data_IF_527826117265
#
_entry.id   IF_527826117265
#
_cell.length_a   1.000
_cell.length_b   1.000
_cell.length_c   1.000
_cell.angle_alpha   90.00
_cell.angle_beta   90.00
_cell.angle_gamma   90.00
#
_symmetry.space_group_name_H-M   'P 1'
#
loop_
_entity.id
_entity.type
_entity.pdbx_description
1 polymer ?
#
# COMPACT_ATOMS: atom_id res chain seq x y z
N UNK A 1 31.93 12.74 13.61
CA UNK A 1 30.81 13.46 12.69
C UNK A 1 29.70 12.27 13.74
N UNK A 2 28.58 12.87 14.23
CA UNK A 2 27.01 12.29 14.81
C UNK A 2 26.54 12.60 13.68
N UNK A 3 25.55 11.30 13.77
CA UNK A 3 24.37 11.26 12.54
C UNK A 3 23.36 10.50 13.35
N UNK A 4 21.96 11.79 13.04
CA UNK A 4 20.94 11.95 13.97
C UNK A 4 19.81 11.56 12.90
N UNK A 5 18.16 10.70 12.84
CA UNK A 5 17.42 10.86 12.12
C UNK A 5 16.39 12.51 12.86
N UNK A 6 16.41 13.17 11.64
CA UNK A 6 15.22 14.28 12.53
C UNK A 6 13.97 13.90 12.41
N UNK A 7 13.67 12.71 11.59
CA UNK A 7 11.78 12.20 11.11
C UNK A 7 12.31 10.85 10.96
N UNK A 8 11.03 10.19 11.20
CA UNK A 8 10.66 9.20 10.47
C UNK A 8 9.36 9.06 9.17
N UNK A 9 10.38 9.03 7.99
CA UNK A 9 8.98 8.80 6.71
C UNK A 9 8.00 8.56 6.19
N UNK A 10 7.45 7.62 7.53
CA UNK A 10 6.82 6.84 7.45
C UNK A 10 5.41 7.44 8.18
N UNK A 11 5.02 8.41 8.84
CA UNK A 11 3.97 8.91 9.08
C UNK A 11 3.58 9.94 7.90
N UNK A 12 2.45 10.19 7.89
CA UNK A 12 1.76 11.24 6.83
C UNK A 12 2.19 12.74 6.86
N UNK A 13 2.50 12.99 8.00
CA UNK A 13 4.04 14.09 8.76
C UNK A 13 4.46 13.70 9.80
N UNK A 14 5.81 13.96 9.86
CA UNK A 14 6.58 13.63 10.50
C UNK A 14 6.48 14.70 11.89
N UNK A 15 6.70 14.22 13.59
CA UNK A 15 6.72 14.46 14.52
C UNK A 15 8.13 15.45 14.49
N UNK A 16 8.26 16.21 14.31
CA UNK A 16 9.65 16.72 14.46
C UNK A 16 9.78 17.42 15.92
N UNK A 17 8.83 17.68 16.30
CA UNK A 17 8.47 18.35 17.92
C UNK A 17 8.96 17.24 19.25
N UNK A 18 8.83 16.20 18.85
CA UNK A 18 9.00 15.10 19.60
C UNK A 18 10.73 14.44 19.15
N UNK A 19 11.04 15.19 18.31
CA UNK A 19 12.80 15.16 17.99
C UNK A 19 13.37 16.01 18.41
N UNK A 20 12.83 17.25 18.91
CA UNK A 20 13.91 18.74 19.60
C UNK A 20 14.94 18.66 20.24
N UNK A 21 14.31 17.42 22.19
CA UNK A 21 15.16 17.21 22.48
C UNK A 21 16.10 16.16 22.59
N UNK A 22 15.67 15.35 21.86
CA UNK A 22 16.96 14.20 21.51
C UNK A 22 18.06 14.79 20.59
N UNK A 23 17.68 15.92 19.41
CA UNK A 23 18.86 16.73 18.46
C UNK A 23 19.39 17.35 19.41
N UNK A 24 18.85 18.40 20.67
CA UNK A 24 19.32 19.16 20.92
C UNK A 24 20.28 18.52 22.19
N UNK A 25 20.40 17.65 23.00
CA UNK A 25 20.80 16.55 23.61
C UNK A 25 22.66 15.96 22.60
N UNK A 26 22.16 15.41 21.82
CA UNK A 26 23.23 15.06 20.91
C UNK A 26 23.93 16.08 20.21
N UNK A 27 23.88 16.98 19.91
CA UNK A 27 25.12 18.77 19.59
C UNK A 27 25.08 18.72 20.53
N UNK A 28 24.77 18.61 22.06
CA UNK A 28 25.43 19.23 23.36
C UNK A 28 26.57 17.92 23.53
N UNK A 29 26.34 16.23 23.08
CA UNK A 29 27.17 15.57 23.32
C UNK A 29 28.14 15.75 22.38
N UNK A 30 27.73 16.15 20.99
CA UNK A 30 28.75 16.09 20.36
C UNK A 30 29.79 16.67 20.42
N UNK A 31 29.21 18.36 20.63
CA UNK A 31 30.52 19.42 21.30
C UNK A 31 31.03 18.89 22.36
N UNK A 32 30.76 18.10 23.49
CA UNK A 32 31.42 18.02 24.45
C UNK A 32 32.58 17.07 24.50
N UNK A 33 32.27 15.98 23.21
CA UNK A 33 32.90 14.79 22.67
C UNK A 33 34.46 15.69 21.96
N UNK A 34 33.80 16.58 21.34
CA UNK A 34 35.08 17.61 20.54
C UNK A 34 34.70 16.90 19.00
N UNK A 35 33.59 16.69 18.79
CA UNK A 35 32.88 16.48 17.56
C UNK A 35 33.50 17.75 16.68
N UNK A 36 33.79 17.66 15.20
CA UNK A 36 34.36 18.67 14.53
C UNK A 36 32.91 18.80 13.67
N UNK A 37 31.71 18.26 13.91
CA UNK A 37 30.99 18.23 13.07
C UNK A 37 29.48 17.71 13.34
N UNK A 38 28.39 18.01 13.02
CA UNK A 38 26.98 17.40 13.40
C UNK A 38 26.36 17.25 12.13
N UNK A 39 25.43 15.66 11.82
CA UNK A 39 24.79 15.76 10.79
C UNK A 39 23.82 15.33 11.26
N UNK A 40 22.29 15.97 10.65
CA UNK A 40 21.05 15.52 10.74
C UNK A 40 20.69 15.00 9.46
N UNK A 41 20.32 13.82 9.45
CA UNK A 41 19.92 12.79 8.48
C UNK A 41 18.71 12.57 8.33
N UNK A 42 17.68 12.69 6.90
CA UNK A 42 16.92 11.59 6.79
C UNK A 42 16.66 10.52 5.93
N UNK A 43 16.07 9.53 6.37
CA UNK A 43 15.55 7.97 5.73
C UNK A 43 14.32 8.27 5.60
N UNK A 44 14.37 8.19 4.22
CA UNK A 44 12.69 7.83 3.75
C UNK A 44 12.58 6.16 3.18
N UNK A 45 12.50 5.50 4.19
CA UNK A 45 12.56 4.01 3.57
C UNK A 45 11.08 3.36 3.89
N UNK A 46 10.28 3.94 3.17
CA UNK A 46 8.74 3.70 2.98
C UNK A 46 7.95 3.95 1.88
N UNK A 47 6.59 3.72 1.82
CA UNK A 47 5.91 3.73 0.72
C UNK A 47 5.38 5.07 0.44
N UNK A 48 5.86 6.06 1.81
CA UNK A 48 5.01 7.68 1.93
C UNK A 48 5.91 8.25 1.20
N UNK A 49 4.89 9.28 1.05
CA UNK A 49 5.51 10.72 0.59
C UNK A 49 6.31 11.64 1.50
N UNK A 50 7.41 11.82 1.09
CA UNK A 50 8.15 12.53 1.96
C UNK A 50 8.35 13.70 1.07
N UNK A 51 8.43 14.92 1.62
CA UNK A 51 9.39 15.91 1.27
C UNK A 51 10.19 16.76 1.81
N UNK A 52 11.14 17.28 0.89
CA UNK A 52 12.18 17.77 2.18
C UNK A 52 11.76 19.03 2.67
N UNK A 53 10.60 19.62 2.63
CA UNK A 53 9.75 21.41 2.66
C UNK A 53 9.33 20.85 3.95
N UNK A 54 9.12 19.49 4.68
CA UNK A 54 8.97 18.78 5.74
C UNK A 54 9.64 19.24 6.87
N UNK A 55 10.62 18.73 6.73
CA UNK A 55 12.05 18.71 7.61
C UNK A 55 12.66 20.24 8.06
N UNK A 56 12.29 21.00 7.00
CA UNK A 56 12.96 22.83 7.20
C UNK A 56 13.04 23.00 8.45
N UNK A 57 11.89 22.97 9.39
CA UNK A 57 11.61 23.08 10.53
C UNK A 57 13.27 22.74 11.53
N UNK A 58 13.30 21.28 11.70
CA UNK A 58 14.03 20.30 12.07
C UNK A 58 15.58 20.52 11.94
N UNK A 59 15.88 20.74 10.17
CA UNK A 59 16.95 21.09 10.12
C UNK A 59 17.10 22.13 10.67
N UNK A 60 16.90 23.64 10.58
CA UNK A 60 16.90 25.19 11.11
C UNK A 60 17.26 24.83 12.44
N UNK A 61 16.25 23.90 13.44
CA UNK A 61 16.49 23.43 14.60
C UNK A 61 17.66 23.24 15.13
N UNK A 62 17.94 21.58 14.25
CA UNK A 62 19.53 21.01 14.22
C UNK A 62 20.12 21.95 14.21
N UNK A 63 20.53 22.90 13.34
CA UNK A 63 21.56 24.25 12.92
C UNK A 63 22.12 25.24 14.05
N UNK A 64 20.22 25.40 14.54
CA UNK A 64 20.96 26.29 15.75
C UNK A 64 21.02 25.47 17.39
N UNK A 65 21.22 24.05 17.34
CA UNK A 65 21.59 23.34 18.16
C UNK A 65 23.11 23.08 17.89
N UNK A 66 23.65 22.84 16.45
CA UNK A 66 25.00 23.01 16.08
C UNK A 66 25.77 24.24 16.78
N UNK A 67 25.39 25.19 15.72
CA UNK A 67 26.04 26.72 16.71
C UNK A 67 25.58 26.76 18.13
N UNK A 68 24.70 26.92 18.37
CA UNK A 68 24.61 26.95 20.18
C UNK A 68 24.22 25.97 21.00
N UNK A 69 25.29 24.74 21.12
CA UNK A 69 24.31 23.35 21.67
C UNK A 69 24.28 23.82 23.43
N UNK A 70 24.54 24.58 23.83
CA UNK A 70 24.09 24.70 25.64
C UNK A 70 22.71 25.71 25.65
N UNK A 71 22.19 26.68 24.69
CA UNK A 71 21.49 27.54 25.11
C UNK A 71 20.38 27.67 23.97
N UNK A 72 19.94 27.09 22.84
CA UNK A 72 18.63 26.54 22.36
C UNK A 72 17.83 26.76 23.38
N UNK A 73 16.43 27.25 23.36
CA UNK A 73 15.37 27.14 23.92
C UNK A 73 14.26 26.70 23.08
N UNK A 74 13.42 25.67 23.14
CA UNK A 74 12.59 25.24 21.90
C UNK A 74 11.81 25.90 21.85
N UNK A 75 10.92 26.80 22.95
CA UNK A 75 9.98 27.47 22.68
C UNK A 75 10.28 29.30 21.97
N UNK A 76 11.75 30.06 22.65
CA UNK A 76 12.12 31.20 21.96
C UNK A 76 12.29 30.65 20.19
N UNK A 77 13.27 29.27 20.02
CA UNK A 77 13.42 29.13 19.09
C UNK A 77 12.08 29.24 17.80
N UNK A 78 10.76 28.54 18.22
CA UNK A 78 9.95 28.24 17.76
C UNK A 78 8.76 29.98 17.10
N UNK A 79 9.30 30.91 18.51
CA UNK A 79 8.61 31.85 17.75
C UNK A 79 9.11 32.94 16.73
N UNK A 80 11.00 32.36 17.05
CA UNK A 80 11.82 33.43 16.28
C UNK A 80 11.45 32.65 14.74
N UNK A 81 11.57 31.53 14.56
CA UNK A 81 11.87 30.44 13.55
C UNK A 81 10.26 31.03 12.65
N UNK A 82 9.00 31.11 13.32
CA UNK A 82 7.74 31.37 12.43
C UNK A 82 7.87 32.62 12.09
N UNK A 83 8.47 33.54 13.44
CA UNK A 83 8.59 35.27 12.66
C UNK A 83 9.17 35.69 11.74
N UNK A 84 10.16 34.65 11.93
CA UNK A 84 11.48 35.60 10.58
C UNK A 84 11.09 34.19 8.76
N UNK A 85 10.03 33.83 9.30
CA UNK A 85 9.53 32.87 8.16
C UNK A 85 8.30 33.35 7.72
N UNK A 86 7.37 33.51 8.49
CA UNK A 86 6.26 34.17 7.84
C UNK A 86 5.66 35.65 8.77
N UNK A 87 6.90 36.27 8.87
CA UNK A 87 6.55 37.45 9.38
C UNK A 87 5.27 37.47 10.18
N UNK A 88 4.41 38.83 9.69
CA UNK A 88 3.88 39.19 10.85
C UNK A 88 2.40 37.84 10.72
N UNK A 89 2.21 37.03 10.23
CA UNK A 89 1.82 35.80 10.18
C UNK A 89 2.56 34.81 11.02
N UNK A 90 3.32 34.59 11.68
CA UNK A 90 4.51 33.94 12.40
C UNK A 90 3.49 33.37 13.68
N UNK A 91 2.72 34.23 14.38
CA UNK A 91 1.71 33.06 15.43
C UNK A 91 0.63 31.62 14.39
N UNK A 92 0.43 32.14 13.14
CA UNK A 92 -1.04 31.76 12.36
C UNK A 92 -0.54 30.30 12.29
N UNK A 93 1.06 30.52 11.64
CA UNK A 93 1.83 29.18 10.87
C UNK A 93 2.29 28.76 12.09
N UNK A 94 2.59 29.29 13.14
CA UNK A 94 3.16 28.16 14.93
C UNK A 94 1.92 27.10 14.92
N UNK A 95 0.64 27.85 14.93
CA UNK A 95 -0.52 27.71 15.26
C UNK A 95 -0.76 26.12 14.55
N UNK A 96 -1.19 26.51 12.99
CA UNK A 96 -0.71 25.55 11.72
C UNK A 96 -0.10 24.32 12.27
N UNK A 97 1.33 24.61 12.53
CA UNK A 97 2.01 23.48 12.81
C UNK A 97 1.76 22.60 13.88
N UNK A 98 0.86 23.03 15.43
CA UNK A 98 0.49 22.59 16.22
C UNK A 98 -0.75 21.95 15.64
N UNK A 99 -1.37 21.82 14.91
CA UNK A 99 -2.54 21.27 14.64
C UNK A 99 -2.10 20.42 13.50
N UNK A 100 -1.36 20.20 12.88
CA UNK A 100 -0.96 19.49 11.99
C UNK A 100 0.31 18.17 13.08
N UNK A 101 0.66 18.28 13.71
CA UNK A 101 1.14 16.96 14.98
C UNK A 101 -0.06 15.84 14.89
N UNK A 102 -0.73 16.11 14.78
CA UNK A 102 -1.33 14.72 15.16
C UNK A 102 -1.62 14.15 13.66
N UNK A 103 -1.06 14.39 12.66
CA UNK A 103 -0.50 13.56 11.21
C UNK A 103 0.10 12.64 11.73
N UNK A 104 1.69 12.80 12.89
CA UNK A 104 2.57 11.99 13.14
C UNK A 104 1.92 10.94 13.22
N UNK A 105 0.85 10.57 14.31
CA UNK A 105 0.51 9.37 14.21
C UNK A 105 -0.74 8.18 14.03
N UNK A 106 -0.36 9.03 12.39
CA UNK A 106 -1.27 8.02 11.42
C UNK A 106 0.02 7.95 10.22
N UNK A 107 0.27 6.31 9.41
CA UNK A 107 0.86 6.15 9.29
C UNK A 107 0.52 5.96 7.48
N UNK A 108 1.15 6.21 6.18
CA UNK A 108 0.94 5.68 5.10
C UNK A 108 0.07 4.30 4.84
N UNK A 109 0.77 3.67 5.38
CA UNK A 109 0.24 2.31 5.08
C UNK A 109 -1.27 2.52 5.57
N UNK A 110 -1.66 2.82 6.44
CA UNK A 110 -3.16 3.01 6.57
C UNK A 110 -3.71 3.87 5.65
N UNK A 111 -3.32 4.40 4.92
CA UNK A 111 -3.62 5.54 3.78
C UNK A 111 -3.90 4.26 2.18
N UNK A 112 -2.54 3.43 2.07
CA UNK A 112 -2.80 2.77 1.39
C UNK A 112 -3.52 1.14 1.57
N UNK A 113 -3.68 0.63 2.77
CA UNK A 113 -4.90 -0.29 2.84
C UNK A 113 -5.85 -0.50 2.35
N UNK A 114 -6.38 -1.26 1.71
CA UNK A 114 -7.40 -1.89 1.05
C UNK A 114 -8.77 -1.12 2.24
N UNK A 115 -9.89 -0.72 1.69
CA UNK A 115 -10.89 -0.25 2.74
C UNK A 115 -11.84 -1.16 3.48
N UNK A 116 -12.17 -2.58 2.81
CA UNK A 116 -12.74 -3.39 3.53
C UNK A 116 -11.91 -4.25 4.52
N UNK A 117 -10.47 -3.75 4.45
CA UNK A 117 -9.40 -4.43 5.22
C UNK A 117 -9.23 -3.79 6.53
N UNK A 118 -9.68 -2.31 6.77
CA UNK A 118 -9.76 -1.68 7.90
C UNK A 118 -10.23 -2.47 8.97
N UNK A 119 -9.43 -2.83 10.09
CA UNK A 119 -9.64 -2.64 11.60
C UNK A 119 -10.36 -2.50 12.02
N UNK A 120 -11.55 -1.73 12.12
CA UNK A 120 -12.19 -1.00 12.70
C UNK A 120 -12.61 -1.35 14.12
N UNK A 121 -12.99 -2.59 14.68
CA UNK A 121 -12.71 -3.03 16.06
C UNK A 121 -11.51 -2.45 17.09
N UNK A 122 -10.46 -2.12 16.26
CA UNK A 122 -9.21 -1.76 16.90
C UNK A 122 -9.12 -0.39 16.47
N UNK A 123 -9.69 0.12 15.85
CA UNK A 123 -9.49 1.74 15.47
C UNK A 123 -9.53 2.77 16.60
N UNK A 124 -8.72 3.61 17.09
CA UNK A 124 -9.09 4.60 18.04
C UNK A 124 -9.75 5.65 17.21
N UNK A 125 -11.30 5.52 17.81
CA UNK A 125 -12.00 6.73 17.06
C UNK A 125 -12.45 8.12 17.91
N UNK A 126 -11.40 8.21 19.60
CA UNK A 126 -11.11 9.40 19.69
C UNK A 126 -10.00 9.85 19.13
N UNK A 127 -9.37 10.01 18.82
CA UNK A 127 -8.23 9.76 17.97
C UNK A 127 -8.62 10.65 16.66
N UNK A 128 -9.54 9.79 15.83
CA UNK A 128 -9.71 9.53 14.47
C UNK A 128 -10.68 11.20 14.55
N UNK A 129 -11.33 11.26 15.74
CA UNK A 129 -12.29 12.41 15.81
C UNK A 129 -11.42 13.48 15.92
N UNK A 130 -10.43 13.35 16.91
CA UNK A 130 -9.39 14.86 17.17
C UNK A 130 -8.56 15.06 15.78
N UNK A 131 -8.21 14.01 14.65
CA UNK A 131 -7.93 14.08 13.77
C UNK A 131 -8.66 15.12 13.14
N UNK A 132 -9.97 14.97 12.24
CA UNK A 132 -10.93 15.56 11.31
C UNK A 132 -11.32 16.98 12.15
N UNK A 133 -11.27 17.58 13.32
CA UNK A 133 -11.43 18.37 13.93
C UNK A 133 -10.10 19.21 13.21
N UNK A 134 -9.11 18.56 13.95
CA UNK A 134 -7.39 19.53 13.92
C UNK A 134 -7.34 20.20 11.92
N UNK A 135 -8.03 18.77 11.35
CA UNK A 135 -7.78 19.29 9.85
C UNK A 135 -8.78 20.08 9.28
N UNK A 136 -9.93 19.92 9.78
CA UNK A 136 -10.56 21.03 9.67
C UNK A 136 -10.13 22.36 9.91
N UNK A 137 -10.16 22.76 11.21
CA UNK A 137 -9.10 24.11 11.49
C UNK A 137 -8.07 24.46 11.00
N UNK A 138 -6.89 23.25 10.76
CA UNK A 138 -5.10 23.46 9.71
C UNK A 138 -5.76 24.14 8.32
N UNK A 139 -7.33 23.91 7.59
CA UNK A 139 -7.41 23.99 6.82
C UNK A 139 -8.09 25.29 6.20
N UNK A 140 -8.76 25.97 7.57
CA UNK A 140 -9.16 27.22 7.72
C UNK A 140 -7.53 27.81 7.53
N UNK A 141 -6.92 28.14 8.30
CA UNK A 141 -5.95 28.70 8.60
C UNK A 141 -4.51 28.80 7.57
N UNK A 142 -4.63 27.15 6.99
CA UNK A 142 -3.98 27.57 5.59
C UNK A 142 -4.99 28.32 4.49
N UNK A 143 -5.92 28.83 4.81
CA UNK A 143 -6.66 29.33 3.79
C UNK A 143 -6.41 30.91 4.00
N UNK A 144 -6.69 31.57 5.22
CA UNK A 144 -6.10 32.54 5.82
C UNK A 144 -4.71 33.20 5.44
N UNK A 145 -3.81 32.70 5.46
CA UNK A 145 -2.70 32.31 5.34
C UNK A 145 -2.24 32.80 3.86
N UNK A 146 -3.30 32.38 2.89
CA UNK A 146 -2.94 31.96 1.09
C UNK A 146 -3.09 33.95 0.63
N UNK A 147 -3.28 34.88 1.53
CA UNK A 147 -3.50 36.24 1.38
C UNK A 147 -2.29 36.45 1.17
N UNK A 148 -1.24 36.06 1.89
CA UNK A 148 0.22 37.05 1.61
C UNK A 148 0.62 36.00 0.87
N UNK A 149 1.59 36.92 -0.01
CA UNK A 149 2.60 36.69 -1.31
C UNK A 149 4.16 36.64 -0.96
N UNK A 150 4.91 35.75 -0.55
CA UNK A 150 6.03 36.16 -0.72
C UNK A 150 6.73 34.52 -0.62
N UNK A 151 8.22 34.40 -0.64
CA UNK A 151 8.54 32.79 -1.25
C UNK A 151 8.47 32.12 0.16
N UNK A 152 8.29 32.37 1.65
CA UNK A 152 8.20 31.35 2.70
C UNK A 152 6.63 30.63 2.35
N UNK A 153 5.84 31.56 1.37
CA UNK A 153 4.71 30.92 1.91
C UNK A 153 4.92 29.28 0.93
N UNK A 154 5.50 28.76 -0.04
CA UNK A 154 5.66 27.65 -0.87
C UNK A 154 5.53 26.95 0.15
N UNK A 155 6.16 26.56 1.08
CA UNK A 155 5.78 25.57 2.59
C UNK A 155 4.72 25.23 2.66
N UNK A 156 3.60 26.22 2.83
CA UNK A 156 1.94 26.08 2.93
C UNK A 156 1.53 25.43 1.85
N UNK A 157 1.81 25.17 0.68
CA UNK A 157 1.47 24.38 -0.31
C UNK A 157 1.92 22.28 0.08
N UNK A 158 2.93 22.11 0.58
CA UNK A 158 3.31 21.19 1.18
C UNK A 158 2.55 21.11 2.06
N UNK A 159 2.03 21.98 3.35
CA UNK A 159 1.13 21.78 4.86
C UNK A 159 -0.17 21.32 4.22
N UNK A 160 -0.52 21.85 2.84
CA UNK A 160 -1.99 21.52 2.47
C UNK A 160 -2.01 20.31 1.72
N UNK A 161 -0.96 19.57 1.25
CA UNK A 161 -1.27 18.26 0.82
C UNK A 161 -1.11 17.30 2.04
N UNK A 162 -0.25 17.56 3.00
CA UNK A 162 -0.21 16.68 3.96
C UNK A 162 -1.85 16.63 5.11
N UNK A 163 -2.52 18.25 5.08
CA UNK A 163 -4.20 18.26 5.24
C UNK A 163 -5.08 17.75 4.76
N UNK A 164 -4.89 17.58 3.18
CA UNK A 164 -5.62 16.72 1.68
C UNK A 164 -5.62 15.50 2.64
N UNK A 165 -4.61 14.85 2.76
CA UNK A 165 -4.18 13.25 2.69
C UNK A 165 -5.24 12.79 4.24
N UNK A 166 -5.10 13.94 5.24
CA UNK A 166 -5.33 13.72 6.65
C UNK A 166 -6.73 13.54 6.80
N UNK A 167 -7.39 14.76 5.87
CA UNK A 167 -8.83 14.54 5.93
C UNK A 167 -9.35 13.80 5.12
N UNK A 168 -8.75 13.14 3.74
CA UNK A 168 -9.01 11.84 3.46
C UNK A 168 -8.82 10.89 4.03
N UNK A 169 -8.33 10.15 4.75
CA UNK A 169 -8.08 9.24 5.49
C UNK A 169 -9.08 9.02 6.79
N UNK A 170 -9.62 10.18 6.87
CA UNK A 170 -11.04 10.41 8.26
C UNK A 170 -11.64 10.34 7.52
N UNK A 171 -12.08 10.28 6.14
CA UNK A 171 -12.98 10.39 5.23
C UNK A 171 -13.78 8.89 4.83
N UNK A 172 -12.35 8.24 4.65
CA UNK A 172 -12.31 6.81 4.33
C UNK A 172 -12.71 5.97 5.31
N UNK A 173 -12.13 6.57 6.98
CA UNK A 173 -12.55 5.90 7.78
C UNK A 173 -13.93 5.25 8.07
N UNK A 174 -14.23 7.33 8.31
CA UNK A 174 -15.93 6.86 8.10
C UNK A 174 -16.60 6.33 7.21
N UNK A 175 -16.62 6.47 5.57
CA UNK A 175 -16.96 5.56 4.88
C UNK A 175 -17.20 4.39 4.85
N UNK A 176 -16.28 3.20 5.99
CA UNK A 176 -16.09 2.31 5.62
C UNK A 176 -16.83 2.27 6.76
N UNK A 177 -17.21 2.68 8.12
CA UNK A 177 -18.08 2.78 8.93
C UNK A 177 -19.31 2.47 8.37
N UNK A 178 -19.62 3.92 7.28
CA UNK A 178 -21.19 4.18 6.97
C UNK A 178 -21.25 2.55 6.53
N UNK A 179 -20.51 2.06 5.22
CA UNK A 179 -20.76 0.59 4.59
C UNK A 179 -20.83 -0.42 5.44
N UNK A 180 -20.13 -0.39 6.42
CA UNK A 180 -20.56 -1.81 7.14
C UNK A 180 -21.70 -1.64 8.08
N UNK A 181 -22.50 -0.78 8.85
CA UNK A 181 -23.53 -0.44 9.24
C UNK A 181 -24.57 -0.61 8.18
N UNK A 182 -24.26 -0.62 6.79
CA UNK A 182 -25.44 -0.20 5.93
C UNK A 182 -24.84 -1.84 5.76
N UNK A 183 -24.26 -3.10 5.44
CA UNK A 183 -23.89 -4.01 4.85
C UNK A 183 -25.08 -5.13 6.24
N UNK A 184 -24.79 -4.67 7.41
CA UNK A 184 -25.14 -5.25 8.53
C UNK A 184 -26.51 -4.92 8.42
N UNK A 185 -27.51 -4.28 7.94
CA UNK A 185 -28.59 -3.87 8.09
C UNK A 185 -29.39 -5.11 7.35
N UNK A 186 -28.19 -4.70 6.35
CA UNK A 186 -29.24 -5.48 5.09
C UNK A 186 -28.97 -7.12 5.21
N UNK A 187 -27.81 -7.39 6.14
CA UNK A 187 -27.84 -8.99 6.35
C UNK A 187 -29.13 -9.36 7.09
N UNK A 188 -29.53 -8.83 8.03
CA UNK A 188 -30.92 -8.35 9.05
C UNK A 188 -32.51 -8.53 8.56
N UNK A 189 -32.10 -8.52 7.17
CA UNK A 189 -33.47 -8.23 6.26
C UNK A 189 -33.97 -6.56 6.51
N UNK A 190 -33.67 -5.71 7.24
CA UNK A 190 -34.06 -4.56 7.30
C UNK A 190 -34.26 -3.31 6.27
N UNK A 191 -35.28 -2.83 5.68
CA UNK A 191 -35.20 -1.60 4.99
C UNK A 191 -34.31 -0.70 4.91
N UNK A 192 -33.30 -0.39 3.80
CA UNK A 192 -32.15 0.32 4.09
C UNK A 192 -32.23 1.61 2.97
N UNK A 193 -32.45 2.86 2.79
CA UNK A 193 -32.30 3.74 1.65
C UNK A 193 -31.34 4.42 1.82
N UNK A 194 -29.96 4.02 2.30
CA UNK A 194 -28.73 4.61 2.40
C UNK A 194 -27.79 4.35 1.06
N UNK A 195 -28.00 3.42 -0.27
CA UNK A 195 -26.79 3.12 -0.89
C UNK A 195 -26.24 4.02 -1.73
N UNK A 196 -27.16 5.24 -2.05
CA UNK A 196 -27.11 6.45 -3.14
C UNK A 196 -26.07 7.37 -2.34
N UNK A 197 -26.10 7.34 -0.64
CA UNK A 197 -25.12 8.35 -0.25
C UNK A 197 -23.83 7.98 0.00
N UNK A 198 -23.91 6.40 0.13
CA UNK A 198 -22.45 5.88 0.66
C UNK A 198 -21.98 5.46 -0.82
N UNK A 199 -22.86 5.25 -2.06
CA UNK A 199 -21.87 5.76 -3.77
C UNK A 199 -21.97 6.69 -3.74
N UNK A 200 -22.19 8.01 -3.43
CA UNK A 200 -21.94 9.39 -3.39
C UNK A 200 -20.67 10.00 -2.63
N UNK A 201 -21.25 9.05 -1.62
CA UNK A 201 -19.74 9.53 -0.66
C UNK A 201 -18.02 8.87 -0.92
N UNK A 202 -18.22 8.39 -1.44
CA UNK A 202 -17.38 7.15 -2.41
C UNK A 202 -16.73 7.86 -3.73
N UNK A 203 -17.77 8.44 -4.30
CA UNK A 203 -17.45 9.14 -5.42
C UNK A 203 -16.80 10.21 -5.17
N UNK A 204 -16.86 11.19 -4.50
CA UNK A 204 -16.45 12.27 -3.59
C UNK A 204 -14.74 11.65 -3.58
N UNK A 205 -14.92 10.56 -2.62
CA UNK A 205 -13.26 10.46 -2.52
C UNK A 205 -12.39 10.02 -3.39
N UNK A 206 -12.95 9.70 -5.01
CA UNK A 206 -12.49 9.45 -5.82
C UNK A 206 -12.16 10.53 -5.99
N UNK A 207 -13.12 11.27 -6.09
CA UNK A 207 -12.37 13.39 -6.65
C UNK A 207 -11.38 13.74 -5.61
N UNK A 208 -11.26 13.73 -4.50
CA UNK A 208 -10.72 13.56 -3.54
C UNK A 208 -9.16 13.45 -3.59
N UNK A 209 -9.30 11.96 -4.42
CA UNK A 209 -7.83 11.67 -4.75
C UNK A 209 -7.24 12.06 -6.05
N UNK A 210 -7.67 12.59 -6.64
CA UNK A 210 -7.40 13.29 -8.33
C UNK A 210 -7.04 14.50 -7.50
N UNK A 211 -7.58 15.42 -7.34
CA UNK A 211 -6.65 16.46 -6.37
C UNK A 211 -5.83 16.32 -5.46
N UNK A 212 -5.50 15.04 -4.87
CA UNK A 212 -4.50 15.17 -4.15
C UNK A 212 -3.45 14.73 -5.33
N UNK A 213 -3.84 13.96 -6.41
CA UNK A 213 -2.29 13.36 -6.97
C UNK A 213 -2.09 14.47 -8.13
N UNK A 214 -2.95 15.06 -8.40
CA UNK A 214 -2.48 16.48 -9.07
C UNK A 214 -1.53 17.43 -7.83
N UNK A 215 -1.95 17.73 -7.05
CA UNK A 215 -1.08 18.25 -6.01
C UNK A 215 0.56 17.61 -5.66
N UNK A 216 0.28 16.47 -5.66
CA UNK A 216 1.53 15.72 -5.44
C UNK A 216 2.47 15.89 -6.80
N UNK A 217 2.15 15.89 -7.82
CA UNK A 217 2.47 15.78 -8.91
C UNK A 217 3.44 17.05 -9.62
N UNK A 218 2.66 18.48 -9.00
CA UNK A 218 3.25 19.74 -8.91
C UNK A 218 3.99 20.01 -7.83
N UNK A 219 3.71 19.20 -6.65
CA UNK A 219 4.66 19.93 -5.30
C UNK A 219 6.40 18.74 -5.69
N UNK A 220 6.13 17.91 -6.58
CA UNK A 220 7.00 16.66 -6.44
C UNK A 220 7.44 17.37 -7.47
N UNK A 221 7.81 17.83 -8.77
CA UNK A 221 8.40 18.55 -9.67
C UNK A 221 9.17 19.74 -8.83
N UNK A 222 8.86 20.47 -7.77
CA UNK A 222 9.83 21.57 -7.43
C UNK A 222 11.01 20.93 -7.17
N UNK A 223 10.88 19.86 -6.53
CA UNK A 223 12.31 19.67 -5.30
C UNK A 223 12.93 18.42 -6.05
N UNK A 224 12.13 17.51 -6.54
CA UNK A 224 12.42 15.84 -7.50
C UNK A 224 12.35 15.61 -8.84
N UNK A 225 13.04 14.75 -9.21
CA UNK A 225 13.02 14.13 -10.66
C UNK A 225 11.79 13.66 -10.55
N UNK A 226 11.29 13.85 -11.83
CA UNK A 226 9.82 13.31 -12.58
C UNK A 226 10.06 11.48 -12.54
N UNK A 227 11.03 10.72 -12.75
CA UNK A 227 10.71 9.98 -12.91
C UNK A 227 10.82 8.59 -11.33
N UNK A 228 10.46 9.46 -10.42
CA UNK A 228 10.53 9.03 -8.87
C UNK A 228 9.64 8.89 -8.31
N UNK A 229 8.33 9.72 -9.00
CA UNK A 229 7.01 10.30 -8.39
C UNK A 229 6.07 8.99 -9.08
N UNK A 230 6.20 8.33 -10.09
CA UNK A 230 5.45 7.41 -9.91
C UNK A 230 4.56 5.87 -9.39
N UNK A 231 5.45 6.01 -8.40
CA UNK A 231 5.68 4.53 -7.52
C UNK A 231 4.41 5.43 -6.56
N UNK A 232 4.50 6.72 -6.23
CA UNK A 232 3.33 7.36 -5.43
C UNK A 232 1.86 7.27 -6.10
N UNK A 233 2.40 7.69 -7.58
CA UNK A 233 0.52 8.08 -8.31
C UNK A 233 -0.28 6.51 -8.40
N UNK A 234 0.95 5.44 -8.49
CA UNK A 234 -0.01 4.60 -8.62
C UNK A 234 -0.19 3.67 -7.32
N UNK A 235 -0.10 4.58 -6.03
CA UNK A 235 -0.48 3.68 -5.09
C UNK A 235 -1.83 4.83 -4.74
N UNK A 236 -1.96 6.09 -5.18
CA UNK A 236 -3.41 6.68 -5.00
C UNK A 236 -4.00 6.04 -6.36
N UNK A 237 -4.03 5.95 -7.41
CA UNK A 237 -4.37 5.43 -8.40
C UNK A 237 -4.83 3.73 -8.40
N UNK A 238 -4.40 3.36 -7.36
CA UNK A 238 -4.98 1.59 -6.55
C UNK A 238 -5.81 2.30 -5.82
N UNK A 239 -6.02 3.57 -4.50
CA UNK A 239 -7.23 3.94 -3.88
C UNK A 239 -8.43 3.79 -4.43
N UNK A 240 -8.27 4.79 -6.17
CA UNK A 240 -9.11 4.97 -6.86
C UNK A 240 -9.94 3.68 -7.32
N UNK A 241 -9.14 2.93 -7.44
CA UNK A 241 -9.67 1.65 -8.38
C UNK A 241 -10.40 1.00 -7.42
N UNK A 242 -9.96 1.03 -6.02
CA UNK A 242 -10.84 0.02 -4.84
C UNK A 242 -12.11 0.83 -4.73
N UNK A 243 -12.23 2.14 -4.19
CA UNK A 243 -13.17 2.95 -4.26
C UNK A 243 -14.28 2.67 -5.61
N UNK A 244 -13.79 2.50 -6.77
CA UNK A 244 -15.11 2.69 -8.02
C UNK A 244 -15.04 1.17 -7.84
N UNK A 245 -14.54 -0.07 -7.57
CA UNK A 245 -14.88 -1.30 -7.38
C UNK A 245 -15.68 -1.51 -6.32
N UNK A 246 -15.80 -0.45 -5.09
CA UNK A 246 -17.04 -0.91 -3.80
C UNK A 246 -18.27 0.14 -4.61
N UNK A 247 -17.75 1.02 -4.98
CA UNK A 247 -19.31 1.80 -5.90
C UNK A 247 -20.03 0.48 -6.77
N UNK A 248 -19.10 -0.18 -7.94
CA UNK A 248 -19.90 -0.97 -8.46
C UNK A 248 -20.52 -1.90 -7.47
N UNK A 249 -19.52 -2.51 -7.01
CA UNK A 249 -20.63 -3.74 -5.86
C UNK A 249 -21.76 -3.11 -5.34
N UNK A 250 -21.59 -1.88 -4.71
CA UNK A 250 -23.03 -1.31 -4.08
C UNK A 250 -23.84 -1.26 -4.45
N UNK A 251 -23.66 -0.55 -6.19
CA UNK A 251 -24.77 0.14 -7.24
C UNK A 251 -25.15 -1.26 -7.74
N UNK A 252 -24.14 -2.70 -7.45
CA UNK A 252 -25.01 -4.09 -7.78
C UNK A 252 -25.40 -5.19 -7.17
N UNK A 253 -25.73 -4.12 -6.02
CA UNK A 253 -26.39 -4.92 -4.36
C UNK A 253 -25.52 -5.78 -3.66
N UNK A 254 -24.03 -5.99 -4.42
CA UNK A 254 -23.35 -6.76 -3.77
C UNK A 254 -22.72 -5.94 -2.49
N UNK A 255 -23.06 -6.21 -1.17
CA UNK A 255 -22.70 -5.14 -0.08
C UNK A 255 -21.74 -6.08 0.64
N UNK A 256 -21.38 -7.58 0.39
CA UNK A 256 -21.23 -8.54 1.19
C UNK A 256 -19.67 -9.02 0.65
N UNK A 257 -19.25 -8.29 0.17
CA UNK A 257 -17.47 -8.10 -0.55
C UNK A 257 -16.48 -8.28 0.00
N UNK A 258 -15.99 -9.82 0.11
CA UNK A 258 -14.45 -10.52 0.36
C UNK A 258 -13.55 -9.60 -0.52
N UNK A 259 -12.58 -8.80 -0.33
CA UNK A 259 -11.73 -8.84 -1.08
C UNK A 259 -10.46 -9.31 -1.31
N UNK A 260 -10.46 -10.48 -0.40
CA UNK A 260 -9.27 -11.11 0.17
C UNK A 260 -9.26 -12.64 -1.24
N UNK A 261 -7.97 -12.75 -1.61
CA UNK A 261 -7.56 -13.72 -2.53
C UNK A 261 -8.05 -15.06 -1.59
N UNK A 262 -9.22 -15.48 -2.62
CA UNK A 262 -9.93 -16.96 -2.33
C UNK A 262 -8.87 -17.94 -2.47
N UNK A 263 -7.64 -18.22 -3.07
CA UNK A 263 -6.89 -19.41 -3.42
C UNK A 263 -5.95 -19.74 -2.38
N UNK A 264 -5.15 -20.23 -2.32
CA UNK A 264 -4.79 -20.52 -1.14
C UNK A 264 -2.84 -20.79 -1.04
N UNK A 265 -2.28 -20.68 -0.44
CA UNK A 265 -0.90 -20.99 -0.85
C UNK A 265 -0.42 -22.69 -0.76
N UNK A 266 0.62 -23.21 -1.70
CA UNK A 266 0.69 -24.49 -1.79
C UNK A 266 1.88 -24.81 -1.87
N UNK A 267 2.56 -26.00 -1.17
CA UNK A 267 3.91 -26.36 -1.04
C UNK A 267 4.01 -27.82 -1.50
N UNK A 268 5.11 -28.30 -1.58
CA UNK A 268 5.42 -29.70 -1.24
C UNK A 268 5.72 -30.03 -0.10
N UNK A 269 4.88 -31.37 0.12
CA UNK A 269 4.68 -31.97 2.01
C UNK A 269 6.11 -32.29 2.30
N UNK A 270 6.46 -32.04 3.83
CA UNK A 270 7.90 -32.16 4.09
C UNK A 270 8.02 -34.01 4.14
N UNK A 271 8.57 -34.36 3.12
CA UNK A 271 9.14 -35.35 3.10
C UNK A 271 10.84 -35.73 2.70
N UNK A 272 11.24 -36.72 4.06
CA UNK A 272 12.55 -37.00 3.84
C UNK A 272 13.24 -36.98 2.80
N UNK A 273 14.61 -36.29 2.46
CA UNK A 273 14.91 -37.02 1.11
C UNK A 273 15.37 -35.96 0.32
N UNK A 274 14.06 -35.40 -0.14
CA UNK A 274 13.63 -33.89 -0.92
C UNK A 274 14.08 -32.98 -0.95
N UNK A 275 14.43 -32.43 -1.76
CA UNK A 275 15.02 -30.71 -1.19
C UNK A 275 13.29 -29.65 -1.99
N UNK A 276 13.18 -29.39 -0.81
CA UNK A 276 12.00 -28.30 -0.91
C UNK A 276 11.95 -26.84 -1.05
N UNK A 277 13.03 -26.40 -1.72
CA UNK A 277 13.42 -24.94 -2.30
C UNK A 277 13.48 -25.06 -3.75
N UNK A 278 13.65 -26.52 -4.49
CA UNK A 278 13.33 -26.69 -5.78
C UNK A 278 12.13 -27.41 -6.30
N UNK A 279 10.72 -27.62 -6.55
CA UNK A 279 9.81 -28.21 -7.02
C UNK A 279 9.19 -27.96 -7.69
N UNK A 280 8.43 -29.16 -8.61
CA UNK A 280 7.53 -28.54 -9.52
C UNK A 280 6.24 -29.12 -9.19
N UNK A 281 4.91 -28.15 -9.84
CA UNK A 281 3.85 -28.30 -9.32
C UNK A 281 2.75 -28.24 -10.61
N UNK A 282 1.72 -28.89 -10.73
CA UNK A 282 0.84 -29.07 -11.70
C UNK A 282 -0.29 -29.43 -11.65
N UNK A 283 -1.40 -29.08 -12.45
CA UNK A 283 -3.08 -29.08 -12.06
C UNK A 283 -3.43 -29.29 -13.58
N UNK A 284 -4.29 -30.63 -13.94
CA UNK A 284 -5.67 -30.11 -14.80
C UNK A 284 -6.39 -30.32 -14.44
N UNK A 285 -7.44 -29.74 -15.59
CA UNK A 285 -8.81 -29.09 -15.52
C UNK A 285 -9.40 -29.06 -17.30
N UNK A 286 -10.65 -29.07 -17.03
CA UNK A 286 -11.56 -29.11 -18.06
C UNK A 286 -12.32 -27.84 -18.04
N UNK A 287 -12.19 -27.14 -19.52
CA UNK A 287 -13.17 -25.84 -20.03
C UNK A 287 -14.48 -26.59 -20.70
N UNK A 288 -15.16 -25.54 -20.24
CA UNK A 288 -16.76 -25.85 -21.53
C UNK A 288 -15.79 -25.24 -22.85
N UNK A 289 -16.56 -25.14 -23.72
CA UNK A 289 -16.45 -24.47 -24.84
C UNK A 289 -17.73 -23.16 -24.52
N UNK A 290 -17.12 -22.38 -25.25
CA UNK A 290 -17.48 -20.92 -25.32
C UNK A 290 -17.17 -19.97 -24.00
N UNK A 291 -16.04 -19.96 -23.89
CA UNK A 291 -15.32 -18.84 -22.83
C UNK A 291 -14.94 -17.70 -23.37
N UNK A 292 -15.18 -16.71 -23.43
CA UNK A 292 -14.26 -15.24 -23.93
C UNK A 292 -13.02 -14.77 -23.62
N UNK A 293 -12.51 -14.70 -22.38
CA UNK A 293 -11.30 -14.45 -21.53
C UNK A 293 -11.02 -15.52 -20.40
N UNK A 294 -10.15 -15.30 -20.44
CA UNK A 294 -8.88 -15.90 -19.07
C UNK A 294 -8.04 -15.53 -18.53
N UNK A 295 -7.78 -14.93 -17.59
CA UNK A 295 -6.92 -14.61 -16.89
C UNK A 295 -6.41 -15.26 -15.79
N UNK A 296 -4.69 -15.46 -15.44
CA UNK A 296 -4.19 -16.46 -14.29
C UNK A 296 -3.10 -15.08 -13.27
N UNK A 297 -2.84 -15.52 -12.85
CA UNK A 297 -2.31 -14.90 -11.64
C UNK A 297 -1.35 -15.85 -11.15
N UNK A 298 -0.21 -15.43 -11.16
CA UNK A 298 0.73 -16.28 -9.85
C UNK A 298 1.65 -15.61 -9.28
N UNK A 299 1.97 -15.83 -7.41
CA UNK A 299 2.81 -15.24 -6.50
C UNK A 299 3.31 -16.66 -5.87
N UNK A 300 4.98 -16.26 -6.01
CA UNK A 300 6.01 -16.76 -5.26
C UNK A 300 6.54 -16.10 -4.41
N UNK A 301 7.04 -17.35 -3.54
CA UNK A 301 8.31 -16.67 -2.60
C UNK A 301 9.15 -15.92 -3.42
N UNK A 302 10.38 -16.76 -4.29
CA UNK A 302 11.16 -15.85 -4.75
C UNK A 302 11.26 -15.99 -6.35
N UNK A 303 11.20 -17.21 -7.00
CA UNK A 303 10.68 -17.55 -8.18
C UNK A 303 9.76 -18.52 -8.78
N UNK A 304 9.30 -18.41 -9.86
CA UNK A 304 8.34 -19.42 -10.26
C UNK A 304 8.32 -19.01 -11.64
N UNK A 305 8.49 -20.36 -12.45
CA UNK A 305 8.47 -21.01 -13.96
C UNK A 305 7.06 -21.19 -14.55
N UNK A 306 5.69 -20.20 -14.97
CA UNK A 306 4.90 -21.15 -15.40
C UNK A 306 4.50 -21.12 -16.88
N UNK A 307 3.77 -22.62 -17.12
CA UNK A 307 3.46 -23.37 -17.69
C UNK A 307 2.00 -23.55 -18.29
N UNK A 308 1.35 -22.75 -19.42
CA UNK A 308 0.15 -23.39 -19.66
C UNK A 308 0.08 -24.44 -20.77
N UNK A 309 -0.39 -25.48 -20.92
CA UNK A 309 -0.80 -26.64 -21.95
C UNK A 309 0.87 -27.16 -22.59
N UNK A 310 2.00 -26.38 -21.40
CA UNK A 310 3.50 -27.05 -21.98
C UNK A 310 4.08 -26.09 -22.67
N UNK A 311 3.32 -24.97 -23.02
CA UNK A 311 3.89 -23.97 -23.47
C UNK A 311 4.65 -22.76 -22.49
N UNK A 312 5.72 -22.38 -22.48
CA UNK A 312 5.96 -21.44 -21.69
C UNK A 312 5.22 -20.16 -21.54
N UNK A 313 5.00 -19.70 -20.74
CA UNK A 313 3.95 -18.53 -20.28
C UNK A 313 5.02 -16.96 -19.73
N UNK A 314 5.76 -17.17 -18.94
CA UNK A 314 6.51 -16.64 -18.39
C UNK A 314 7.12 -16.72 -16.60
N UNK A 315 7.96 -16.02 -16.20
CA UNK A 315 8.67 -15.97 -15.04
C UNK A 315 7.98 -15.22 -14.01
N UNK A 316 7.56 -15.58 -12.98
CA UNK A 316 7.45 -14.54 -11.42
C UNK A 316 8.98 -14.58 -10.78
N UNK A 317 9.76 -12.90 -10.44
CA UNK A 317 11.02 -13.15 -9.68
C UNK A 317 10.59 -11.80 -9.05
N UNK A 318 10.47 -12.88 -7.40
CA UNK A 318 10.62 -11.40 -6.58
C UNK A 318 12.18 -11.05 -6.62
N UNK A 319 12.71 -9.28 -6.79
CA UNK A 319 13.56 -8.73 -6.07
C UNK A 319 13.80 -8.13 -5.06
N UNK A 320 14.59 -8.46 -3.91
CA UNK A 320 15.09 -7.87 -2.97
C UNK A 320 15.37 -6.34 -3.66
N UNK A 321 14.38 -5.54 -3.27
CA UNK A 321 14.42 -3.81 -3.35
C UNK A 321 13.67 -3.63 -4.40
N UNK A 322 12.85 -4.01 -4.79
CA UNK A 322 11.62 -3.34 -5.78
C UNK A 322 10.24 -3.70 -4.82
N UNK A 323 9.54 -2.82 -5.19
CA UNK A 323 8.26 -2.95 -4.86
C UNK A 323 7.13 -4.00 -4.71
N UNK A 324 6.52 -4.49 -4.16
CA UNK A 324 5.64 -5.72 -3.88
C UNK A 324 5.06 -5.76 -5.09
N UNK A 325 4.87 -5.22 -5.92
CA UNK A 325 4.60 -5.69 -7.51
C UNK A 325 5.17 -6.47 -7.93
N UNK A 326 6.68 -6.71 -8.03
CA UNK A 326 7.38 -8.12 -8.83
C UNK A 326 7.73 -9.30 -8.24
N UNK A 327 6.66 -9.08 -7.22
CA UNK A 327 6.15 -10.67 -6.53
C UNK A 327 5.29 -11.54 -7.29
N UNK A 328 3.83 -10.56 -7.89
CA UNK A 328 2.92 -10.65 -8.08
C UNK A 328 2.63 -10.92 -9.75
N UNK A 329 2.52 -11.32 -10.58
CA UNK A 329 2.44 -11.87 -12.21
C UNK A 329 1.04 -11.62 -12.72
N UNK A 330 0.35 -11.21 -13.46
CA UNK A 330 -0.91 -11.38 -13.92
C UNK A 330 -0.52 -11.10 -15.52
N UNK A 331 -1.79 -12.23 -15.95
CA UNK A 331 -1.65 -12.61 -17.66
C UNK A 331 -2.75 -12.99 -17.93
N UNK A 332 -2.92 -12.40 -19.55
CA UNK A 332 -4.03 -12.81 -20.26
C UNK A 332 -3.50 -14.30 -20.53
N UNK A 333 -4.60 -15.21 -20.60
CA UNK A 333 -4.05 -16.65 -20.65
C UNK A 333 -5.13 -16.98 -22.15
N UNK A 334 -6.39 -15.85 -22.60
CA UNK A 334 -7.42 -16.82 -23.29
C UNK A 334 -6.77 -17.28 -24.74
N UNK A 335 -5.84 -17.13 -24.82
CA UNK A 335 -5.09 -17.83 -26.23
C UNK A 335 -4.39 -19.27 -25.85
N UNK A 336 -3.79 -19.28 -24.54
CA UNK A 336 -3.42 -20.33 -24.69
C UNK A 336 -4.07 -21.76 -24.19
N UNK A 337 -5.20 -21.63 -23.42
CA UNK A 337 -6.17 -22.31 -23.00
C UNK A 337 -7.46 -23.03 -23.98
N UNK A 338 -7.43 -24.11 -24.56
CA UNK A 338 -9.29 -24.23 -24.91
C UNK A 338 -10.02 -25.40 -24.40
N UNK A 339 -11.60 -25.54 -24.82
CA UNK A 339 -12.52 -26.05 -25.05
C UNK A 339 -11.81 -27.65 -24.17
N UNK A 340 -12.13 -28.53 -23.59
CA UNK A 340 -12.00 -29.66 -23.09
C UNK A 340 -10.77 -29.36 -21.85
N UNK A 341 -9.65 -30.66 -21.82
CA UNK A 341 -8.76 -30.52 -20.64
C UNK A 341 -7.41 -29.30 -21.42
N UNK A 342 -7.19 -29.03 -20.18
CA UNK A 342 -5.91 -28.08 -19.92
C UNK A 342 -4.86 -28.60 -18.78
N UNK A 343 -3.81 -28.10 -19.02
CA UNK A 343 -2.97 -28.19 -17.71
C UNK A 343 -2.55 -26.79 -17.70
N UNK A 344 -2.00 -26.47 -16.11
CA UNK A 344 -1.19 -25.38 -15.55
C UNK A 344 -0.43 -26.05 -14.74
N UNK A 345 1.11 -25.86 -15.17
CA UNK A 345 2.57 -26.46 -14.58
C UNK A 345 3.28 -25.12 -13.82
N UNK A 346 4.10 -25.54 -13.09
CA UNK A 346 4.77 -24.28 -12.41
C UNK A 346 6.04 -24.96 -11.70
N UNK A 347 7.05 -24.42 -12.00
CA UNK A 347 8.54 -24.76 -11.77
C UNK A 347 8.73 -24.06 -10.49
N UNK A 348 9.00 -24.08 -9.22
CA UNK A 348 8.95 -23.04 -8.07
C UNK A 348 10.42 -23.39 -7.60
N UNK A 349 11.00 -22.17 -7.23
CA UNK A 349 12.12 -22.01 -6.19
C UNK A 349 12.45 -20.93 -5.49
N UNK A 350 12.64 -21.43 -3.96
CA UNK A 350 13.19 -20.49 -3.48
C UNK A 350 14.50 -20.16 -2.88
N UNK A 351 14.80 -18.76 -3.36
CA UNK A 351 16.62 -18.73 -3.34
C UNK A 351 16.77 -18.21 -1.75
N UNK A 352 16.13 -18.16 -0.93
CA UNK A 352 15.89 -18.14 0.95
C UNK A 352 16.12 -18.93 1.40
N UNK A 353 16.20 -20.43 1.06
CA UNK A 353 16.30 -21.68 1.78
C UNK A 353 15.45 -21.79 2.55
N UNK A 354 14.19 -21.72 2.22
CA UNK A 354 12.71 -22.07 2.90
C UNK A 354 12.12 -22.78 1.65
N UNK A 355 11.31 -23.57 2.17
CA UNK A 355 10.36 -24.27 1.39
C UNK A 355 9.80 -23.24 0.08
N UNK A 356 9.42 -23.83 -1.34
CA UNK A 356 8.78 -23.10 -2.36
C UNK A 356 7.42 -23.23 -1.88
N UNK A 357 6.66 -22.37 -2.13
CA UNK A 357 5.49 -22.41 -2.07
C UNK A 357 5.42 -21.10 -3.64
N UNK A 358 3.71 -21.51 -3.96
CA UNK A 358 2.73 -20.79 -4.70
C UNK A 358 1.59 -20.31 -4.32
N UNK A 359 1.25 -19.28 -4.80
CA UNK A 359 -0.65 -18.75 -4.88
C UNK A 359 -0.91 -18.66 -6.29
N UNK A 360 -1.79 -19.65 -6.86
CA UNK A 360 -2.31 -19.30 -8.06
C UNK A 360 -3.86 -19.13 -8.00
N UNK A 361 -3.69 -18.01 -8.86
CA UNK A 361 -5.69 -17.56 -8.93
C UNK A 361 -5.51 -17.50 -9.97
N UNK A 362 -7.21 -17.33 -10.69
CA UNK A 362 -7.31 -16.99 -12.00
C UNK A 362 -9.37 -17.68 -12.61
N UNK A 363 -9.62 -16.36 -13.62
CA UNK A 363 -10.61 -16.79 -13.93
C UNK A 363 -10.74 -16.39 -15.44
N UNK A 364 -12.11 -17.88 -15.10
CA UNK A 364 -12.26 -17.66 -17.24
C UNK A 364 -13.59 -17.38 -17.05
N UNK A 365 -13.87 -16.38 -17.89
CA UNK A 365 -15.31 -15.90 -18.14
C UNK A 365 -15.60 -16.00 -19.27
N UNK A 366 -17.19 -16.59 -19.26
CA UNK A 366 -18.23 -17.20 -20.05
C UNK A 366 -19.29 -16.17 -20.82
N UNK A 367 -20.18 -16.29 -21.49
CA UNK A 367 -21.06 -15.46 -21.84
C UNK A 367 -22.03 -15.33 -21.03
N UNK A 368 -22.57 -14.46 -20.55
CA UNK A 368 -23.86 -13.81 -19.31
C UNK A 368 -22.88 -13.84 -17.92
N UNK A 369 -21.98 -13.49 -17.85
CA UNK A 369 -21.42 -13.19 -16.55
C UNK A 369 -21.49 -14.28 -15.54
N UNK A 370 -21.40 -15.30 -16.45
CA UNK A 370 -20.48 -16.56 -15.83
C UNK A 370 -18.96 -16.77 -15.39
N UNK A 371 -18.55 -16.97 -14.73
CA UNK A 371 -17.21 -17.10 -14.62
C UNK A 371 -16.82 -18.42 -13.91
N UNK A 372 -15.24 -19.61 -14.02
CA UNK A 372 -14.86 -19.99 -13.60
C UNK A 372 -13.97 -19.64 -12.38
N UNK A 373 -13.57 -20.43 -12.03
CA UNK A 373 -12.00 -20.25 -11.21
C UNK A 373 -11.06 -20.88 -11.25
N UNK A 374 -9.97 -20.81 -11.64
CA UNK A 374 -8.62 -21.29 -11.08
C UNK A 374 -8.06 -21.44 -9.90
N UNK A 375 -7.80 -21.74 -9.08
CA UNK A 375 -6.60 -21.78 -8.04
C UNK A 375 -6.20 -22.72 -7.84
N UNK A 376 -4.92 -22.38 -7.03
CA UNK A 376 -4.29 -23.15 -6.09
C UNK A 376 -5.11 -23.74 -5.18
N UNK A 377 -4.94 -25.18 -4.85
CA UNK A 377 -6.29 -25.78 -3.90
C UNK A 377 -5.74 -27.67 -3.39
N UNK A 378 -6.08 -28.36 -2.83
CA UNK A 378 -5.44 -29.31 -2.29
C UNK A 378 -5.42 -30.74 -3.22
N UNK A 379 -5.70 -30.06 -4.55
CA UNK A 379 -5.72 -31.30 -5.55
C UNK A 379 -4.35 -30.86 -6.77
N UNK A 380 -3.74 -30.18 -6.67
CA UNK A 380 -2.79 -30.03 -7.21
C UNK A 380 -1.13 -30.86 -6.60
N UNK A 381 -0.93 -31.47 -7.73
CA UNK A 381 0.16 -32.23 -8.08
C UNK A 381 1.68 -31.72 -7.71
N UNK A 382 2.14 -32.71 -7.24
CA UNK A 382 3.79 -31.51 -6.93
C UNK A 382 4.82 -32.81 -6.85
N UNK A 383 5.97 -32.56 -7.18
CA UNK A 383 7.36 -33.34 -7.44
C UNK A 383 8.93 -32.45 -6.80
N UNK A 384 9.43 -33.39 -6.28
CA UNK A 384 10.46 -32.44 -6.17
C UNK A 384 11.60 -33.17 -7.26
N UNK A 385 11.77 -33.79 -7.99
CA UNK A 385 12.27 -34.01 -9.11
C UNK A 385 11.58 -33.81 -10.38
N UNK A 386 12.23 -33.18 -11.43
CA UNK A 386 12.04 -32.45 -12.80
C UNK A 386 12.08 -34.21 -13.24
N UNK A 387 10.79 -34.19 -14.56
CA UNK A 387 10.46 -35.12 -14.99
C UNK A 387 10.49 -34.42 -16.85
N UNK A 388 11.01 -35.25 -17.70
CA UNK A 388 11.01 -35.11 -18.51
C UNK A 388 9.97 -34.56 -19.13
N UNK A 389 9.21 -33.45 -20.03
CA UNK A 389 7.76 -33.24 -20.27
C UNK A 389 6.37 -32.93 -19.21
N UNK A 390 6.96 -32.57 -18.07
CA UNK A 390 5.98 -32.48 -16.55
C UNK A 390 4.86 -31.71 -17.27
N UNK A 391 5.85 -30.43 -17.81
CA UNK A 391 4.58 -29.75 -17.99
C UNK A 391 3.68 -29.42 -19.21
N UNK A 392 3.58 -31.16 -19.80
CA UNK A 392 2.36 -30.86 -21.01
C UNK A 392 1.32 -32.03 -20.49
N UNK A 393 0.28 -31.93 -21.62
CA UNK A 393 -1.27 -32.34 -20.92
C UNK A 393 -0.79 -34.04 -20.51
N UNK A 394 -0.03 -34.54 -21.74
CA UNK A 394 0.34 -35.67 -21.86
C UNK A 394 0.79 -36.51 -20.67
N UNK A 395 1.51 -36.16 -19.48
CA UNK A 395 2.54 -36.15 -18.83
C UNK A 395 1.27 -37.42 -17.67
N UNK A 396 1.81 -38.48 -16.95
CA UNK A 396 1.13 -39.14 -15.85
C UNK A 396 1.78 -38.86 -14.60
N UNK A 397 0.89 -38.02 -13.87
CA UNK A 397 1.48 -37.48 -12.78
C UNK A 397 0.92 -38.30 -11.45
N UNK A 398 0.61 -39.69 -11.71
CA UNK A 398 0.48 -40.34 -10.80
C UNK A 398 1.18 -40.81 -9.48
N UNK A 399 2.13 -40.78 -9.65
CA UNK A 399 3.16 -41.04 -8.99
C UNK A 399 3.64 -39.61 -8.03
N UNK A 400 3.45 -38.29 -8.79
CA UNK A 400 3.30 -37.26 -7.76
C UNK A 400 2.21 -37.15 -6.20
N UNK A 401 3.21 -36.80 -5.57
CA UNK A 401 2.01 -36.18 -4.46
C UNK A 401 0.97 -35.18 -4.69
N UNK A 402 0.45 -35.22 -3.83
CA UNK A 402 -0.82 -34.21 -3.38
C UNK A 402 -0.12 -32.85 -2.79
N UNK A 403 -0.15 -31.96 -3.33
CA UNK A 403 0.31 -30.42 -1.97
C UNK A 403 -0.07 -30.31 -1.10
N UNK A 404 0.78 -29.72 -0.50
CA UNK A 404 0.54 -29.60 1.49
C UNK A 404 -0.43 -27.95 1.18
N UNK A 405 -1.24 -27.27 2.14
CA UNK A 405 -1.79 -25.93 2.54
C UNK A 405 -0.44 -25.35 2.63
N UNK A 406 -0.01 -24.21 2.69
CA UNK A 406 1.13 -23.80 3.10
C UNK A 406 0.41 -22.30 4.14
N UNK A 407 0.22 -22.37 5.19
CA UNK A 407 0.02 -20.82 5.80
C UNK A 407 1.15 -19.90 5.95
N UNK A 408 0.92 -18.91 5.15
CA UNK A 408 1.57 -17.27 5.29
C UNK A 408 0.66 -16.41 6.25
N UNK A 409 0.99 -15.73 7.05
CA UNK A 409 0.83 -14.43 7.74
C UNK A 409 0.56 -13.18 6.96
N UNK A 410 -0.01 -13.12 5.86
CA UNK A 410 0.02 -12.32 4.71
C UNK A 410 -1.13 -11.79 3.93
N UNK A 411 -2.08 -10.71 4.07
CA UNK A 411 -2.87 -10.37 3.57
C UNK A 411 -3.20 -10.35 2.09
N UNK A 412 -3.86 -11.05 1.41
CA UNK A 412 -3.75 -10.27 -0.34
C UNK A 412 -5.29 -10.07 -0.92
N UNK A 413 -5.22 -9.01 -1.44
CA UNK A 413 -6.12 -8.80 -2.15
C UNK A 413 -5.95 -9.16 -3.40
N UNK A 414 -7.69 -9.81 -3.62
CA UNK A 414 -7.88 -10.73 -5.02
C UNK A 414 -7.46 -9.50 -6.20
N UNK A 415 -7.35 -10.13 -7.32
CA UNK A 415 -6.91 -9.18 -8.59
C UNK A 415 -8.03 -9.00 -8.98
N UNK A 416 -8.34 -7.71 -9.92
CA UNK A 416 -9.24 -7.29 -10.57
C UNK A 416 -8.85 -7.07 -12.44
N UNK A 417 -9.16 -8.40 -13.03
CA UNK A 417 -8.78 -9.10 -14.12
C UNK A 417 -9.36 -8.14 -15.15
N UNK A 418 -10.37 -7.60 -15.03
CA UNK A 418 -11.14 -6.52 -16.18
C UNK A 418 -10.28 -5.19 -15.74
N UNK A 419 -10.20 -3.79 -14.47
CA UNK A 419 -9.19 -3.63 -14.64
C UNK A 419 -7.79 -3.24 -14.52
N UNK A 420 -7.07 -4.85 -14.86
CA UNK A 420 -5.91 -5.33 -15.07
C UNK A 420 -5.33 -4.76 -13.76
N UNK A 421 -5.85 -4.83 -12.81
CA UNK A 421 -4.96 -5.11 -11.39
C UNK A 421 -4.49 -6.08 -10.72
N UNK A 422 -3.05 -6.54 -10.82
CA UNK A 422 -3.09 -7.51 -9.71
C UNK A 422 -2.89 -7.57 -8.41
N UNK A 423 -3.14 -8.96 -8.07
CA UNK A 423 -3.21 -8.80 -6.04
C UNK A 423 -2.10 -7.84 -5.84
N UNK A 424 -2.54 -7.27 -4.81
CA UNK A 424 -1.66 -6.56 -3.51
C UNK A 424 -1.47 -7.61 -2.29
N UNK A 425 -0.26 -7.45 -2.22
CA UNK A 425 0.03 -8.28 -0.56
C UNK A 425 0.14 -7.18 0.35
N UNK A 426 -0.62 -7.19 1.17
CA UNK A 426 -0.61 -6.42 2.50
C UNK A 426 0.16 -6.99 3.45
N UNK A 427 1.31 -5.98 4.18
CA UNK A 427 2.04 -6.69 5.46
C UNK A 427 1.19 -5.90 6.43
N UNK A 428 1.26 -7.26 7.53
CA UNK A 428 0.29 -6.82 8.57
C UNK A 428 0.96 -5.58 9.43
#
# INVERSE_FOLDING_TARGET
LFVLPIADGSSLLPDIGARLFPLQRAARSAAEAGAAGFLAAEFSDSEGVSFEAFQRYGQAFAGACAWSPNSVEPAAFDRDFFARSFGENGQQAGLLDALLLDLADFKWQKLWEHPYMLDLTRTDWSRLRRLERRMMLARAVLDSLKSARDASFEQLDYLRFAVMNGQWLVKKYRTVEKIRHFAAHLQNGEATDGASEIVNTCLELVEDLNEIVETLQLLWLRSNRSEDVSHFLDLYELQSNYWQEIIEQIQSGNVLFDPRLPSRWIAHPAVAGVDRGHVFFRKTFDLRPGFRKAYLQAIGDTYLKVYVNGAFLDEVISNPGRAWRDRVKMWDVTKALRPGKNVIAVEAQNFEGAAAALNLYGEVEYEFGRSRTIASDPYWKTSGVEEQNWQALGFFDIQWLNVQPEEKHVRIIRPDFEGRRPSRIEEQ
#
